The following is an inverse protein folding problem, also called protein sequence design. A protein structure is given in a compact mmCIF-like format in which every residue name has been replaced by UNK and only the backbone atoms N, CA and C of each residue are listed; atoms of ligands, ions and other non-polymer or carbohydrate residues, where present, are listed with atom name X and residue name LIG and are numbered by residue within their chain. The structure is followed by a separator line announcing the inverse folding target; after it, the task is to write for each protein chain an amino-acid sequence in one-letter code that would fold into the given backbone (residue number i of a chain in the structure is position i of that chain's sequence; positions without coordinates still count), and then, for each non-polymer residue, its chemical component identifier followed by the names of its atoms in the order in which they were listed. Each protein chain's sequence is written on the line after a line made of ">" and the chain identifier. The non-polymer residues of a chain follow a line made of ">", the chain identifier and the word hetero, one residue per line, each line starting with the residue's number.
data_IF_299002379863
#
_entry.id   IF_299002379863
#
_cell.length_a   1.000
_cell.length_b   1.000
_cell.length_c   1.000
_cell.angle_alpha   90.00
_cell.angle_beta   90.00
_cell.angle_gamma   90.00
#
_symmetry.space_group_name_H-M   'P 1'
#
loop_
_entity.id
_entity.type
_entity.pdbx_description
1 polymer ?
#
# COMPACT_ATOMS: atom_id res chain seq x y z
N UNK A 1 10.07 -0.88 -12.75
CA UNK A 1 10.39 -1.98 -11.14
C UNK A 1 9.23 -2.12 -10.65
N UNK A 2 8.21 -1.33 -10.07
CA UNK A 2 7.05 -1.83 -9.46
C UNK A 2 5.72 -2.18 -10.15
N UNK A 3 5.61 -1.61 -11.26
CA UNK A 3 4.55 -2.10 -11.99
C UNK A 3 5.35 -3.80 -12.79
N UNK A 4 6.32 -3.91 -12.70
CA UNK A 4 6.77 -5.30 -13.15
C UNK A 4 6.62 -6.49 -11.88
N UNK A 5 7.23 -6.01 -10.66
CA UNK A 5 6.55 -6.57 -9.36
C UNK A 5 5.27 -6.84 -9.19
N UNK A 6 4.62 -6.16 -9.68
CA UNK A 6 2.93 -6.11 -9.16
C UNK A 6 2.84 -7.21 -10.76
N UNK A 7 3.15 -7.10 -11.41
CA UNK A 7 2.76 -8.16 -12.52
C UNK A 7 3.12 -9.45 -12.23
N UNK A 8 4.55 -9.78 -11.82
CA UNK A 8 4.94 -10.88 -11.52
C UNK A 8 4.40 -11.47 -9.50
N UNK A 9 3.82 -10.68 -9.29
CA UNK A 9 3.00 -11.41 -7.74
C UNK A 9 1.53 -11.57 -8.36
N UNK A 10 0.73 -10.84 -9.52
CA UNK A 10 -0.47 -11.17 -10.33
C UNK A 10 0.26 -12.74 -10.92
N UNK A 11 1.29 -13.14 -11.54
CA UNK A 11 1.67 -14.68 -12.17
C UNK A 11 2.08 -15.21 -11.28
N UNK A 12 2.22 -14.95 -10.29
CA UNK A 12 2.61 -16.07 -9.17
C UNK A 12 1.06 -16.70 -8.77
N UNK A 13 0.05 -15.92 -8.54
CA UNK A 13 -0.47 -15.95 -7.87
C UNK A 13 -1.66 -16.90 -9.08
N UNK A 14 -1.72 -16.45 -10.16
CA UNK A 14 -2.65 -17.35 -11.59
C UNK A 14 -1.76 -18.44 -11.40
N UNK A 15 -0.49 -18.96 -11.50
CA UNK A 15 -0.16 -19.84 -12.05
C UNK A 15 0.01 -20.78 -10.42
N UNK A 16 -0.38 -20.06 -9.51
CA UNK A 16 -0.61 -22.05 -8.41
C UNK A 16 -2.17 -21.35 -7.96
N UNK A 17 -2.95 -22.00 -8.64
CA UNK A 17 -4.66 -21.81 -8.03
C UNK A 17 -5.18 -23.05 -7.35
N UNK A 18 -3.74 -23.77 -6.90
CA UNK A 18 -4.21 -24.42 -5.71
C UNK A 18 -3.90 -23.68 -4.29
N UNK A 19 -3.40 -22.97 -4.64
CA UNK A 19 -3.00 -22.05 -3.26
C UNK A 19 -4.07 -21.24 -3.43
N UNK A 20 -4.34 -20.72 -1.54
CA UNK A 20 -5.67 -19.80 -1.55
C UNK A 20 -5.13 -18.59 -2.02
N UNK A 21 -5.61 -17.43 -2.91
CA UNK A 21 -5.04 -16.30 -2.69
C UNK A 21 -5.13 -15.07 -1.33
N UNK A 22 -5.69 -15.95 -0.49
CA UNK A 22 -5.69 -14.85 0.53
C UNK A 22 -4.26 -15.54 1.35
N UNK A 23 -3.35 -16.28 0.84
CA UNK A 23 -2.21 -16.25 1.64
C UNK A 23 -1.38 -14.99 0.95
N UNK A 24 -1.74 -15.14 0.13
CA UNK A 24 -0.81 -13.90 -0.43
C UNK A 24 -1.28 -12.40 0.04
N UNK A 25 -2.78 -12.44 -0.37
CA UNK A 25 -3.01 -11.28 0.23
C UNK A 25 -3.46 -10.47 1.27
N UNK A 26 -3.16 -11.51 2.50
CA UNK A 26 -3.26 -11.18 3.86
C UNK A 26 -1.71 -10.90 4.53
N UNK A 27 -0.66 -11.98 4.02
CA UNK A 27 0.66 -11.58 4.16
C UNK A 27 0.92 -9.96 3.88
N UNK A 28 0.41 -9.61 2.15
CA UNK A 28 0.29 -7.92 2.20
C UNK A 28 -0.14 -7.34 3.18
N UNK A 29 -1.27 -7.51 3.44
CA UNK A 29 -2.17 -6.66 4.29
C UNK A 29 -1.29 -6.45 5.64
N UNK A 30 -0.79 -7.62 6.22
CA UNK A 30 0.05 -7.31 7.70
C UNK A 30 1.18 -6.87 7.31
N UNK A 31 1.94 -7.06 6.42
CA UNK A 31 3.53 -5.99 6.00
C UNK A 31 2.66 -4.47 6.20
N UNK A 32 1.65 -4.30 5.62
CA UNK A 32 1.04 -3.26 5.76
C UNK A 32 1.32 -2.38 6.71
N UNK A 33 -0.02 -3.93 7.64
CA UNK A 33 -0.33 -2.77 8.90
C UNK A 33 0.99 -2.56 9.66
N UNK A 34 2.06 -4.02 9.67
CA UNK A 34 2.95 -3.46 10.71
C UNK A 34 4.17 -2.11 10.81
N UNK A 35 4.18 -1.75 9.31
CA UNK A 35 4.54 -0.39 8.93
C UNK A 35 3.95 0.35 9.30
N UNK A 36 2.97 0.70 8.66
CA UNK A 36 1.93 1.64 9.55
C UNK A 36 1.98 1.55 10.94
N UNK A 37 1.86 0.59 11.35
CA UNK A 37 1.27 0.99 12.99
C UNK A 37 2.98 1.84 13.86
N UNK A 38 4.15 0.97 13.18
CA UNK A 38 5.70 1.23 13.46
C UNK A 38 5.91 2.62 13.28
N UNK A 39 5.10 3.45 12.23
CA UNK A 39 5.35 4.78 11.49
C UNK A 39 4.22 5.45 12.27
N UNK A 40 2.94 5.22 12.39
CA UNK A 40 2.15 5.77 13.02
C UNK A 40 2.60 6.03 14.70
N UNK A 41 3.20 5.32 15.59
CA UNK A 41 3.52 5.55 17.08
C UNK A 41 4.41 5.92 17.25
N UNK A 42 4.74 7.01 17.71
CA UNK A 42 5.54 7.92 18.40
C UNK A 42 6.78 7.21 18.79
N UNK A 43 6.41 6.01 19.87
CA UNK A 43 7.46 5.24 20.48
C UNK A 43 8.12 4.18 19.74
N UNK A 44 7.41 3.62 18.72
CA UNK A 44 8.05 2.95 17.36
C UNK A 44 8.57 3.72 16.64
N UNK A 45 8.03 4.57 15.83
CA UNK A 45 8.69 5.80 14.81
C UNK A 45 10.30 6.59 15.38
N UNK A 46 10.63 6.77 16.55
CA UNK A 46 11.31 7.20 17.87
C UNK A 46 12.70 6.09 17.55
N UNK A 47 12.41 4.83 17.34
CA UNK A 47 13.01 3.70 17.62
C UNK A 47 13.98 3.55 16.51
N UNK A 48 13.61 4.07 14.89
CA UNK A 48 14.34 3.95 13.51
C UNK A 48 14.79 4.91 12.93
N UNK A 49 15.85 5.02 12.47
CA UNK A 49 16.73 5.90 11.86
C UNK A 49 15.99 6.37 10.33
N UNK A 50 16.12 7.71 10.25
CA UNK A 50 15.78 8.15 9.01
C UNK A 50 15.61 7.25 7.52
N UNK A 51 16.98 6.65 7.10
CA UNK A 51 16.98 5.71 6.58
C UNK A 51 16.12 4.40 6.89
N UNK A 52 15.60 3.63 7.98
CA UNK A 52 15.01 3.05 8.17
C UNK A 52 13.15 3.36 7.68
N UNK A 53 12.98 4.32 8.76
CA UNK A 53 11.70 5.66 8.10
C UNK A 53 11.19 5.39 6.93
N UNK A 54 12.08 5.70 5.99
CA UNK A 54 12.06 5.82 4.63
C UNK A 54 11.46 4.49 3.60
N UNK A 55 13.12 3.63 4.22
CA UNK A 55 12.76 2.22 3.63
C UNK A 55 11.21 1.78 4.08
N UNK A 56 10.68 1.56 5.54
CA UNK A 56 9.61 1.70 5.91
C UNK A 56 8.40 1.81 4.85
N UNK A 57 8.25 3.28 4.85
CA UNK A 57 7.09 3.97 3.91
C UNK A 57 7.32 3.75 2.65
N UNK A 58 8.59 3.23 2.24
CA UNK A 58 8.77 2.76 0.68
C UNK A 58 7.89 1.27 -0.08
N UNK A 59 8.61 -0.19 1.09
CA UNK A 59 8.02 -1.06 1.39
C UNK A 59 6.30 -0.97 1.99
N UNK A 60 6.12 -0.57 2.54
CA UNK A 60 4.25 -0.17 2.86
C UNK A 60 3.74 0.53 1.46
N UNK A 61 3.91 1.18 1.00
CA UNK A 61 3.35 1.42 -0.16
C UNK A 61 3.50 0.26 -1.49
N UNK A 62 4.76 0.27 -1.66
CA UNK A 62 4.91 -0.96 -2.56
C UNK A 62 3.88 -2.14 -2.26
N UNK A 63 3.89 -2.67 -0.97
CA UNK A 63 2.68 -3.78 -0.83
C UNK A 63 1.43 -2.85 -0.69
N UNK A 64 1.24 -2.25 -0.78
CA UNK A 64 -0.71 -1.43 -0.76
C UNK A 64 -0.35 -1.91 -2.96
N UNK A 65 0.12 -0.92 -3.20
CA UNK A 65 0.30 -1.89 -5.12
C UNK A 65 0.36 -2.80 -4.91
N UNK A 66 0.91 -3.86 -5.14
CA UNK A 66 0.78 -5.36 -5.29
C UNK A 66 -0.58 -6.09 -4.55
N UNK A 67 -1.02 -5.71 -2.98
CA UNK A 67 -2.29 -5.74 -2.52
C UNK A 67 -3.45 -5.46 -3.59
N UNK A 68 -3.26 -4.29 -3.93
CA UNK A 68 -4.48 -3.58 -4.69
C UNK A 68 -4.89 -4.27 -6.30
N UNK A 69 -3.67 -5.36 -6.87
CA UNK A 69 -3.47 -5.66 -8.05
C UNK A 69 -3.84 -7.27 -7.92
N UNK A 70 -3.84 -7.76 -6.47
CA UNK A 70 -4.10 -8.99 -6.14
C UNK A 70 -5.65 -9.02 -5.99
N UNK A 71 -5.63 -8.89 -4.74
CA UNK A 71 -7.31 -9.01 -4.48
C UNK A 71 -7.99 -8.50 -5.55
N UNK A 72 -9.40 -9.10 -5.44
CA UNK A 72 -10.73 -9.26 -6.47
C UNK A 72 -11.15 -7.33 -6.73
N UNK A 73 -11.45 -6.85 -5.39
CA UNK A 73 -11.90 -5.74 -5.12
C UNK A 73 -10.95 -4.69 -4.40
N UNK A 74 -9.68 -4.64 -4.63
CA UNK A 74 -8.66 -3.99 -4.17
C UNK A 74 -8.41 -3.63 -2.66
N UNK A 75 -7.40 -2.38 -2.65
CA UNK A 75 -7.30 -1.72 -1.82
C UNK A 75 -7.84 -0.38 -1.01
N UNK A 76 -8.72 -0.46 -1.79
CA UNK A 76 -9.44 1.44 -1.82
C UNK A 76 -10.83 1.27 -1.66
N UNK A 77 -11.78 -0.01 -1.67
CA UNK A 77 -13.10 -0.03 -0.88
C UNK A 77 -12.89 -0.36 0.42
N UNK A 78 -14.46 -0.21 1.04
CA UNK A 78 -14.39 -0.38 2.10
C UNK A 78 -14.85 -1.72 3.01
N UNK A 79 -14.41 -2.49 2.15
CA UNK A 79 -14.19 -4.04 2.66
C UNK A 79 -12.98 -4.50 2.89
N UNK A 80 -11.94 -3.37 2.26
CA UNK A 80 -10.59 -3.74 1.91
C UNK A 80 -10.04 -3.51 3.94
N UNK A 81 -9.38 -4.47 4.10
CA UNK A 81 -8.73 -4.77 5.14
C UNK A 81 -7.29 -3.25 5.19
N UNK A 82 -6.95 -2.49 4.18
CA UNK A 82 -6.05 -1.75 4.26
C UNK A 82 -6.35 -0.40 4.50
N UNK A 83 -6.14 0.37 5.77
CA UNK A 83 -6.36 1.43 5.88
C UNK A 83 -5.41 2.48 4.93
N UNK A 84 -5.91 2.93 3.83
CA UNK A 84 -5.66 3.45 2.98
C UNK A 84 -5.85 4.99 3.27
N UNK A 85 -6.42 5.29 3.93
CA UNK A 85 -6.45 6.96 4.97
C UNK A 85 -4.84 7.05 5.42
N UNK A 86 -4.98 6.18 6.82
CA UNK A 86 -3.88 5.96 7.53
C UNK A 86 -2.39 5.71 6.79
N UNK A 87 -2.24 4.86 5.58
CA UNK A 87 -1.09 5.25 4.79
C UNK A 87 -0.93 6.37 4.03
N UNK A 88 -1.48 6.94 3.33
CA UNK A 88 -1.67 8.17 3.17
C UNK A 88 -1.35 9.41 4.20
N UNK A 89 -1.95 9.69 5.37
CA UNK A 89 -1.68 10.02 6.48
C UNK A 89 -0.37 10.02 7.01
N UNK A 90 0.46 8.76 7.57
CA UNK A 90 1.69 8.52 7.69
C UNK A 90 2.59 9.14 6.47
N UNK A 91 2.41 9.02 5.21
CA UNK A 91 3.17 9.31 4.43
C UNK A 91 3.24 10.91 4.34
N UNK A 92 2.46 11.82 4.84
CA UNK A 92 2.33 12.88 4.52
C UNK A 92 3.34 13.88 5.48
N UNK A 93 2.79 13.03 6.46
CA UNK A 93 3.29 13.33 7.99
C UNK A 93 4.95 13.23 8.30
N UNK A 94 5.20 12.14 8.07
CA UNK A 94 6.74 11.91 7.79
C UNK A 94 7.73 12.16 6.56
N UNK A 95 7.04 12.02 5.56
CA UNK A 95 7.90 12.45 4.10
C UNK A 95 8.22 13.93 4.07
N UNK A 96 9.55 14.29 3.21
CA UNK A 96 9.80 15.34 2.85
C UNK A 96 8.90 15.37 1.24
N UNK A 97 8.93 16.60 0.89
CA UNK A 97 8.33 16.78 -0.37
C UNK A 97 8.44 16.31 -1.48
N UNK A 98 10.05 15.61 -1.43
CA UNK A 98 10.07 14.80 -2.78
C UNK A 98 9.78 13.44 -2.53
N UNK A 99 9.84 13.10 -1.24
CA UNK A 99 9.42 11.81 -0.84
C UNK A 99 7.88 11.58 -0.92
N UNK A 100 7.00 12.73 -0.48
CA UNK A 100 5.64 12.37 -0.68
C UNK A 100 5.06 12.52 -1.81
N UNK A 101 6.00 13.17 -2.88
CA UNK A 101 5.54 13.16 -4.62
C UNK A 101 5.91 11.77 -4.93
N UNK A 102 6.50 11.22 -4.92
CA UNK A 102 7.08 10.00 -5.15
C UNK A 102 6.41 8.97 -4.75
N UNK A 103 5.86 9.13 -3.59
CA UNK A 103 5.23 7.87 -2.90
C UNK A 103 3.46 8.07 -3.36
N UNK A 104 3.03 9.33 -3.03
CA UNK A 104 1.82 9.42 -3.48
C UNK A 104 1.87 9.68 -5.27
N UNK A 105 2.55 9.72 -5.95
CA UNK A 105 2.45 9.06 -7.48
C UNK A 105 2.12 7.67 -7.50
N UNK A 106 2.97 6.61 -6.77
CA UNK A 106 3.47 5.66 -6.99
C UNK A 106 1.71 5.03 -6.52
N UNK A 107 0.98 5.32 -5.65
CA UNK A 107 -0.25 5.02 -5.36
C UNK A 107 -1.16 5.48 -6.41
N UNK A 108 -0.84 6.43 -7.11
CA UNK A 108 -1.89 7.44 -7.99
C UNK A 108 -1.89 6.45 -9.40
N UNK A 109 -0.58 6.20 -9.89
CA UNK A 109 -0.54 5.95 -11.16
C UNK A 109 0.14 4.80 -11.20
N UNK A 110 -0.01 3.62 -10.00
CA UNK A 110 0.38 2.24 -10.75
C UNK A 110 -0.46 1.32 -9.73
N UNK A 111 -1.17 2.09 -9.27
CA UNK A 111 -2.44 1.02 -8.96
C UNK A 111 -3.94 0.83 -9.71
N UNK A 112 -4.37 0.11 -9.54
CA UNK A 112 -5.47 -0.83 -10.04
C UNK A 112 -6.52 0.03 -9.91
N UNK A 113 -7.40 -0.35 -8.50
CA UNK A 113 -8.58 -0.42 -8.53
C UNK A 113 -9.01 1.50 -8.23
N UNK A 114 -7.93 2.12 -7.73
CA UNK A 114 -8.09 4.04 -7.42
C UNK A 114 -8.97 4.71 -7.79
N UNK A 115 -9.32 3.97 -9.41
CA UNK A 115 -9.78 5.25 -9.94
C UNK A 115 -11.33 4.42 -10.54
N UNK A 116 -11.68 2.87 -9.70
CA UNK A 116 -12.94 2.15 -10.34
C UNK A 116 -14.40 3.12 -9.81
N UNK A 117 -15.31 2.82 -9.82
CA UNK A 117 -16.50 3.67 -9.68
C UNK A 117 -16.98 3.66 -8.36
N UNK A 118 -16.87 2.23 -7.79
CA UNK A 118 -16.88 1.68 -6.43
C UNK A 118 -15.69 2.38 -5.30
N UNK A 119 -15.01 3.01 -5.51
CA UNK A 119 -13.59 3.90 -4.44
C UNK A 119 -14.31 4.76 -4.03
N UNK A 120 -14.84 4.65 -2.84
CA UNK A 120 -14.87 6.01 -2.32
C UNK A 120 -15.01 7.57 -2.47
N UNK A 121 -15.62 8.32 -2.74
CA UNK A 121 -14.82 9.93 -3.26
C UNK A 121 -14.09 10.40 -2.50
N UNK A 122 -14.27 9.94 -1.07
CA UNK A 122 -13.91 10.74 0.32
C UNK A 122 -12.37 10.36 -0.09
N UNK A 123 -12.20 8.72 0.18
CA UNK A 123 -10.49 8.44 -0.36
C UNK A 123 -10.10 8.86 -1.54
N UNK A 124 -10.83 9.28 -3.01
CA UNK A 124 -10.17 9.59 -4.22
C UNK A 124 -9.51 11.31 -3.62
N UNK A 125 -10.59 12.07 -2.81
CA UNK A 125 -9.98 13.21 -2.24
C UNK A 125 -8.64 13.84 -1.98
N UNK A 126 -8.05 12.55 -1.41
CA UNK A 126 -6.86 12.52 -0.38
C UNK A 126 -5.34 12.11 -2.12
N UNK A 127 -5.96 12.10 -3.44
CA UNK A 127 -4.93 11.58 -3.85
C UNK A 127 -5.10 12.80 -5.40
N UNK A 128 -6.41 13.74 -4.99
CA UNK A 128 -6.22 14.98 -6.09
C UNK A 128 -5.27 16.10 -5.59
#
# INVERSE_FOLDING_TARGET
>A
MLHSLAKATTEFVENHPDLPTSNTTETLAVVIQIFHHNLQNKEFYERFSDHDRDLLMRVMVGAVVLYDHIDSNGAFTRQSPIDIRGVVDVIKLHGNEQQINQLMNALRYTTKHLNDADTPKSIKAHFV
#
